data_IF_209437972070
#
_entry.id   IF_209437972070
#
_cell.length_a   1.000
_cell.length_b   1.000
_cell.length_c   1.000
_cell.angle_alpha   90.00
_cell.angle_beta   90.00
_cell.angle_gamma   90.00
#
_symmetry.space_group_name_H-M   'P 1'
#
loop_
_entity.id
_entity.type
_entity.pdbx_description
1 polymer ?
#
# COMPACT_ATOMS: atom_id res chain seq x y z
N UNK A 1 61.95 68.91 0.51
CA UNK A 1 62.55 70.14 1.95
C UNK A 1 63.23 68.66 2.78
N UNK A 2 64.42 69.29 2.15
CA UNK A 2 65.65 67.84 3.33
C UNK A 2 65.26 68.41 5.07
N UNK A 3 65.29 67.32 6.21
CA UNK A 3 66.09 67.42 6.69
C UNK A 3 66.83 65.91 7.43
N UNK A 4 68.06 65.90 7.17
CA UNK A 4 68.82 64.90 8.07
C UNK A 4 69.03 65.50 9.39
N UNK A 5 68.88 64.56 10.14
CA UNK A 5 69.55 65.17 11.49
C UNK A 5 69.88 63.68 12.06
N UNK A 6 71.43 63.34 12.15
CA UNK A 6 71.96 62.35 12.85
C UNK A 6 72.25 63.01 14.00
N UNK A 7 71.64 62.10 15.30
CA UNK A 7 72.65 61.98 16.11
C UNK A 7 72.67 60.73 17.38
N UNK A 8 73.71 60.26 17.54
CA UNK A 8 74.53 59.18 18.44
C UNK A 8 74.38 59.72 19.74
N UNK A 9 73.27 59.42 20.32
CA UNK A 9 73.87 58.81 21.71
C UNK A 9 73.42 58.20 22.13
N UNK A 10 75.09 56.87 22.88
CA UNK A 10 75.06 55.66 22.75
C UNK A 10 75.03 56.43 24.57
N UNK A 11 73.78 55.42 25.31
CA UNK A 11 73.86 55.05 26.75
C UNK A 11 74.21 53.36 26.70
N UNK A 12 75.20 53.30 27.88
CA UNK A 12 75.67 51.89 28.12
C UNK A 12 74.32 51.23 29.20
N UNK A 13 74.17 50.11 28.60
CA UNK A 13 73.17 49.47 29.00
C UNK A 13 73.84 48.15 30.01
N UNK A 14 73.84 47.83 30.86
CA UNK A 14 73.90 47.59 32.12
C UNK A 14 74.12 46.11 32.15
N UNK A 15 75.12 44.87 32.15
CA UNK A 15 74.96 43.60 32.16
C UNK A 15 73.98 43.25 32.33
N UNK A 16 73.98 42.93 33.62
CA UNK A 16 72.52 42.47 34.53
C UNK A 16 71.10 42.70 33.96
N UNK A 17 70.95 43.62 33.24
CA UNK A 17 69.65 44.13 32.60
C UNK A 17 69.43 43.21 31.80
N UNK A 18 70.19 43.48 30.65
CA UNK A 18 70.29 42.59 29.04
C UNK A 18 70.12 41.03 29.26
N UNK A 19 70.24 40.39 30.40
CA UNK A 19 69.46 39.04 30.53
C UNK A 19 68.03 38.79 30.65
N UNK A 20 67.97 39.50 31.93
CA UNK A 20 66.50 39.67 32.16
C UNK A 20 65.60 40.21 30.87
N UNK A 21 65.96 40.95 30.38
CA UNK A 21 65.35 41.57 28.87
C UNK A 21 65.51 41.03 27.86
N UNK A 22 66.59 39.82 27.92
CA UNK A 22 66.25 39.05 26.72
C UNK A 22 65.56 37.78 27.10
N UNK A 23 65.17 37.46 27.88
CA UNK A 23 64.31 36.17 28.63
C UNK A 23 62.94 36.66 28.47
N UNK A 24 62.13 38.06 28.73
CA UNK A 24 60.84 38.62 28.59
C UNK A 24 60.91 38.63 26.94
N UNK A 25 62.08 39.30 26.42
CA UNK A 25 62.08 39.33 25.00
C UNK A 25 61.87 37.54 24.41
N UNK A 26 62.07 36.95 24.78
CA UNK A 26 61.60 35.01 24.35
C UNK A 26 60.46 35.04 24.66
N UNK A 27 59.88 35.44 26.07
CA UNK A 27 58.48 35.22 26.22
C UNK A 27 57.56 36.11 25.62
N UNK A 28 57.54 37.14 25.08
CA UNK A 28 56.91 38.21 24.36
C UNK A 28 56.82 37.61 22.92
N UNK A 29 57.57 37.22 22.41
CA UNK A 29 57.67 36.45 20.97
C UNK A 29 57.40 34.82 21.07
N UNK A 30 57.00 34.23 21.96
CA UNK A 30 56.61 32.99 22.28
C UNK A 30 54.46 33.48 22.45
N UNK A 31 54.74 34.54 23.22
CA UNK A 31 53.04 34.93 23.44
C UNK A 31 52.57 35.53 22.28
N UNK A 32 53.57 36.55 21.31
CA UNK A 32 53.03 36.63 19.96
C UNK A 32 52.71 35.93 18.65
N UNK A 33 53.73 34.52 18.99
CA UNK A 33 53.52 33.49 18.04
C UNK A 33 52.11 32.51 18.73
N UNK A 34 51.67 32.24 19.80
CA UNK A 34 50.71 31.51 20.17
C UNK A 34 49.41 32.56 19.67
N UNK A 35 49.88 33.96 20.20
CA UNK A 35 48.25 34.84 19.69
C UNK A 35 48.39 34.61 18.17
N UNK A 36 48.99 34.80 17.39
CA UNK A 36 48.95 34.64 15.97
C UNK A 36 48.16 33.61 15.58
N UNK A 37 48.96 32.37 16.03
CA UNK A 37 48.17 30.91 16.05
C UNK A 37 46.37 30.96 16.39
N UNK A 38 46.53 31.90 17.86
CA UNK A 38 44.60 31.67 18.09
C UNK A 38 44.01 32.98 17.01
N UNK A 39 44.39 33.33 16.44
CA UNK A 39 43.84 34.76 15.68
C UNK A 39 43.79 33.80 14.34
N UNK A 40 44.67 33.50 13.71
CA UNK A 40 44.74 31.88 12.70
C UNK A 40 43.07 30.89 13.17
N UNK A 41 43.77 30.23 14.10
CA UNK A 41 42.25 29.39 14.46
C UNK A 41 40.89 30.39 14.17
N UNK A 42 40.79 30.90 15.36
CA UNK A 42 39.91 32.07 15.42
C UNK A 42 38.64 32.17 14.18
N UNK A 43 39.97 32.96 12.97
CA UNK A 43 39.71 32.96 12.23
C UNK A 43 38.51 32.04 11.36
N UNK A 44 39.32 30.56 11.04
CA UNK A 44 39.31 29.77 10.34
C UNK A 44 37.88 29.51 11.45
N UNK A 45 37.67 29.57 12.56
CA UNK A 45 36.13 29.16 13.07
C UNK A 45 35.32 30.12 13.10
N UNK A 46 35.49 30.98 12.91
CA UNK A 46 34.61 31.79 12.46
C UNK A 46 34.36 31.90 10.74
N UNK A 47 34.99 31.23 9.39
CA UNK A 47 34.57 30.89 8.56
C UNK A 47 33.92 29.88 8.72
N UNK A 48 33.83 28.77 9.00
CA UNK A 48 33.17 27.63 9.52
C UNK A 48 31.77 27.77 10.01
N UNK A 49 31.64 28.70 11.21
CA UNK A 49 30.75 29.01 11.62
C UNK A 49 29.37 29.64 10.28
N UNK A 50 30.34 30.56 9.55
CA UNK A 50 29.03 31.26 8.49
C UNK A 50 29.18 30.66 7.78
N UNK A 51 29.90 29.46 7.36
CA UNK A 51 29.47 28.20 6.29
C UNK A 51 28.29 27.19 6.53
N UNK A 52 28.45 27.09 8.11
CA UNK A 52 27.21 26.11 9.02
C UNK A 52 26.13 26.62 8.97
N UNK A 53 26.12 28.05 9.08
CA UNK A 53 24.71 29.13 8.93
C UNK A 53 24.06 29.21 7.56
N UNK A 54 24.70 29.61 6.64
CA UNK A 54 24.54 29.35 5.36
C UNK A 54 23.56 28.25 4.99
N UNK A 55 24.51 26.74 5.42
CA UNK A 55 23.76 25.56 4.60
C UNK A 55 22.31 24.95 5.88
N UNK A 56 22.42 25.91 7.06
CA UNK A 56 21.08 25.38 7.79
C UNK A 56 20.58 26.36 7.70
N UNK A 57 20.41 27.84 6.72
CA UNK A 57 19.17 28.26 6.41
C UNK A 57 18.91 27.61 5.35
N UNK A 58 19.51 27.07 4.49
CA UNK A 58 18.95 26.37 3.12
C UNK A 58 18.66 25.20 3.25
N UNK A 59 18.69 24.83 4.23
CA UNK A 59 17.75 23.29 4.60
C UNK A 59 16.68 23.96 5.45
N UNK A 60 16.67 24.66 6.29
CA UNK A 60 15.34 25.23 6.79
C UNK A 60 14.75 25.81 5.73
N UNK A 61 15.01 26.40 4.31
CA UNK A 61 14.05 26.81 3.38
C UNK A 61 13.12 25.55 2.70
N UNK A 62 14.74 24.29 2.47
CA UNK A 62 14.15 23.25 1.78
C UNK A 62 13.05 22.45 2.89
N UNK A 63 13.35 22.88 3.74
CA UNK A 63 11.83 22.15 4.92
C UNK A 63 10.93 23.06 4.54
N UNK A 64 10.82 24.37 4.81
CA UNK A 64 9.42 25.21 4.69
C UNK A 64 8.61 24.83 3.26
N UNK A 65 9.76 24.64 2.40
CA UNK A 65 8.98 24.54 0.70
C UNK A 65 8.57 22.95 0.77
N UNK A 66 9.03 21.96 1.44
CA UNK A 66 8.32 20.75 1.36
C UNK A 66 7.39 20.76 1.86
N UNK A 67 7.00 21.32 3.35
CA UNK A 67 6.00 21.62 4.13
C UNK A 67 4.87 21.96 2.85
N UNK A 68 4.98 23.31 2.83
CA UNK A 68 4.35 24.16 1.87
C UNK A 68 4.08 23.57 0.32
N UNK A 69 4.70 22.16 -0.30
CA UNK A 69 4.16 21.48 -1.29
C UNK A 69 3.45 20.52 -0.81
N UNK A 70 3.34 19.48 0.23
CA UNK A 70 2.38 18.69 1.28
C UNK A 70 1.33 19.54 1.45
N UNK A 71 1.15 20.57 2.02
CA UNK A 71 0.05 21.48 1.89
C UNK A 71 -1.32 21.93 0.93
N UNK A 72 -0.15 22.09 0.38
CA UNK A 72 -1.33 22.23 -1.27
C UNK A 72 -1.81 21.43 -1.75
N UNK A 73 -0.93 20.07 -2.07
CA UNK A 73 -1.30 18.68 -2.14
C UNK A 73 -2.56 18.28 -1.75
N UNK A 74 -2.48 18.48 -0.33
CA UNK A 74 -3.58 17.67 0.70
C UNK A 74 -4.88 19.07 0.48
N UNK A 75 -4.71 20.27 -0.03
CA UNK A 75 -5.79 21.10 -0.39
C UNK A 75 -6.18 21.17 -1.17
N UNK A 76 -5.52 20.35 -2.03
CA UNK A 76 -6.18 20.16 -3.72
C UNK A 76 -6.52 18.87 -3.89
N UNK A 77 -6.38 17.84 -3.00
CA UNK A 77 -7.05 16.43 -2.87
C UNK A 77 -8.52 17.11 -2.14
N UNK A 78 -7.96 17.85 -1.30
CA UNK A 78 -9.58 18.03 -0.43
C UNK A 78 -10.54 18.57 -0.92
N UNK A 79 -10.63 19.42 -1.93
CA UNK A 79 -10.90 20.45 -2.88
C UNK A 79 -11.82 19.77 -3.84
N UNK A 80 -10.63 18.69 -4.63
CA UNK A 80 -11.45 17.54 -5.85
C UNK A 80 -12.47 16.82 -4.40
N UNK A 81 -12.27 16.46 -3.60
CA UNK A 81 -13.58 15.89 -2.88
C UNK A 81 -14.50 16.74 -2.72
N UNK A 82 -14.47 17.38 -2.18
CA UNK A 82 -15.49 18.53 -1.85
C UNK A 82 -16.47 18.65 -2.94
N UNK A 83 -15.44 18.69 -4.11
CA UNK A 83 -16.29 18.83 -6.03
C UNK A 83 -17.41 17.60 -5.81
N UNK A 84 -16.76 16.83 -5.67
CA UNK A 84 -17.13 15.52 -5.95
C UNK A 84 -18.87 15.38 -5.10
N UNK A 85 -18.42 15.09 -3.99
CA UNK A 85 -19.64 15.37 -2.96
C UNK A 85 -20.69 16.25 -3.26
N UNK A 86 -20.57 17.55 -3.87
CA UNK A 86 -21.60 18.17 -4.50
C UNK A 86 -21.88 17.83 -5.15
N UNK A 87 -21.07 17.44 -6.41
CA UNK A 87 -21.89 16.84 -7.93
C UNK A 87 -22.72 15.83 -7.45
N UNK A 88 -22.57 14.69 -6.85
CA UNK A 88 -23.32 13.53 -6.06
C UNK A 88 -24.75 14.10 -5.50
N UNK A 89 -24.39 15.25 -4.19
CA UNK A 89 -25.66 15.70 -3.77
C UNK A 89 -26.92 16.69 -4.95
N UNK A 90 -26.13 17.08 -5.79
CA UNK A 90 -27.35 17.43 -6.99
C UNK A 90 -27.77 16.29 -7.74
N UNK A 91 -26.89 15.45 -8.13
CA UNK A 91 -27.53 14.32 -9.24
C UNK A 91 -28.42 13.41 -7.37
N UNK A 92 -27.98 13.59 -6.78
CA UNK A 92 -28.78 12.75 -5.82
C UNK A 92 -30.58 13.27 -5.45
N UNK A 93 -29.99 14.87 -5.46
CA UNK A 93 -31.29 15.79 -5.49
C UNK A 93 -32.36 15.94 -7.06
N UNK A 94 -31.95 16.30 -7.99
CA UNK A 94 -32.19 15.63 -9.43
C UNK A 94 -33.24 14.46 -8.95
N UNK A 95 -32.23 13.26 -9.22
CA UNK A 95 -33.37 11.78 -9.07
C UNK A 95 -34.59 11.86 -8.03
N UNK A 96 -34.75 12.85 -6.99
CA UNK A 96 -35.84 12.90 -5.84
C UNK A 96 -36.79 13.43 -6.59
N UNK A 97 -36.57 14.75 -7.18
CA UNK A 97 -37.23 15.63 -7.59
C UNK A 97 -37.68 14.83 -8.89
N UNK A 98 -37.41 13.76 -9.91
CA UNK A 98 -37.71 13.60 -11.02
C UNK A 98 -38.75 12.22 -10.29
N UNK A 99 -38.37 11.53 -9.40
CA UNK A 99 -39.24 10.70 -9.04
C UNK A 99 -40.21 10.67 -8.23
N UNK A 100 -40.32 12.25 -7.64
CA UNK A 100 -41.62 13.32 -6.68
C UNK A 100 -42.36 13.50 -7.94
N UNK A 101 -42.03 14.06 -9.16
CA UNK A 101 -42.81 14.45 -10.00
C UNK A 101 -43.57 13.12 -10.94
N UNK A 102 -42.71 12.40 -11.17
CA UNK A 102 -43.53 10.49 -11.73
C UNK A 102 -44.54 10.13 -10.66
N UNK A 103 -44.35 10.50 -9.42
CA UNK A 103 -45.09 9.69 -8.42
C UNK A 103 -46.68 10.77 -8.54
N UNK A 104 -46.49 12.20 -8.85
CA UNK A 104 -47.42 13.27 -9.19
C UNK A 104 -47.98 12.83 -9.77
N UNK A 105 -47.43 12.57 -10.93
CA UNK A 105 -48.05 12.08 -12.27
C UNK A 105 -48.96 11.04 -12.64
N UNK A 106 -48.53 9.86 -11.74
CA UNK A 106 -49.22 8.54 -11.71
C UNK A 106 -50.49 8.83 -10.90
N UNK A 107 -50.40 9.61 -9.84
CA UNK A 107 -51.48 9.60 -8.87
C UNK A 107 -52.55 10.94 -9.43
N UNK A 108 -52.33 11.58 -10.66
CA UNK A 108 -52.90 12.56 -11.06
C UNK A 108 -53.56 11.80 -12.24
N UNK A 109 -53.04 10.72 -12.80
CA UNK A 109 -53.62 9.86 -13.84
C UNK A 109 -54.64 8.98 -13.61
N UNK A 110 -54.28 8.05 -12.23
CA UNK A 110 -55.06 7.05 -11.48
C UNK A 110 -56.71 8.38 -10.69
N UNK A 111 -55.99 9.49 -10.37
CA UNK A 111 -57.60 10.51 -10.20
C UNK A 111 -58.38 10.62 -11.59
N UNK A 112 -58.10 10.69 -13.07
CA UNK A 112 -58.38 11.35 -14.12
C UNK A 112 -58.90 9.79 -14.24
N UNK A 113 -58.92 8.77 -14.37
CA UNK A 113 -59.42 7.06 -14.55
C UNK A 113 -60.11 7.18 -13.61
N UNK A 114 -60.12 7.66 -12.40
CA UNK A 114 -61.42 7.37 -11.50
C UNK A 114 -62.84 7.93 -12.07
N UNK A 115 -62.55 9.48 -11.94
CA UNK A 115 -63.52 10.37 -12.58
C UNK A 115 -64.21 10.15 -14.32
N UNK A 116 -63.26 9.16 -14.66
CA UNK A 116 -64.03 8.87 -16.27
C UNK A 116 -65.05 8.35 -16.06
N UNK A 117 -64.36 7.19 -14.78
CA UNK A 117 -65.15 5.98 -14.70
C UNK A 117 -66.53 5.72 -13.90
N UNK A 118 -66.44 6.89 -13.01
CA UNK A 118 -67.54 7.38 -12.36
C UNK A 118 -68.55 8.31 -13.41
N UNK A 119 -68.33 8.98 -14.53
CA UNK A 119 -68.87 9.94 -15.37
C UNK A 119 -69.69 8.52 -15.96
N UNK A 120 -68.93 7.65 -16.33
CA UNK A 120 -69.43 6.42 -17.15
C UNK A 120 -70.57 5.58 -16.40
N UNK A 121 -70.33 6.00 -15.55
CA UNK A 121 -71.53 4.91 -14.32
C UNK A 121 -72.63 5.83 -14.43
N UNK A 122 -72.53 7.02 -14.33
CA UNK A 122 -73.88 7.80 -14.57
C UNK A 122 -74.64 7.73 -15.35
N UNK A 123 -73.79 7.54 -16.94
CA UNK A 123 -74.79 7.60 -17.82
C UNK A 123 -75.67 6.61 -17.72
N UNK A 124 -74.98 5.35 -16.97
CA UNK A 124 -75.55 3.46 -17.45
C UNK A 124 -76.71 3.57 -16.43
N UNK A 125 -76.80 4.40 -15.41
CA UNK A 125 -77.56 4.25 -13.88
C UNK A 125 -78.63 5.19 -15.16
N UNK A 126 -78.94 5.57 -15.88
CA UNK A 126 -80.24 6.29 -17.09
C UNK A 126 -80.64 5.52 -17.68
N UNK A 127 -80.88 4.35 -17.78
CA UNK A 127 -81.25 3.39 -18.94
C UNK A 127 -82.31 2.01 -18.15
N UNK A 128 -83.57 2.50 -18.69
CA UNK A 128 -84.52 1.04 -17.76
C UNK A 128 -84.23 -0.24 -19.10
N UNK A 129 -83.64 -1.06 -17.82
CA UNK A 129 -83.52 -2.61 -18.51
C UNK A 129 -84.45 -3.57 -19.08
N UNK A 130 -85.65 -2.91 -18.37
CA UNK A 130 -86.86 -4.40 -18.50
C UNK A 130 -87.45 -3.43 -19.53
N UNK A 131 -87.65 -2.83 -20.48
CA UNK A 131 -88.51 -2.20 -21.88
C UNK A 131 -87.48 -2.59 -22.90
N UNK A 132 -85.99 -2.93 -22.95
CA UNK A 132 -85.53 -2.82 -23.82
C UNK A 132 -84.96 -4.58 -24.59
N UNK A 133 -85.20 -5.43 -23.24
CA UNK A 133 -84.75 -6.71 -23.66
C UNK A 133 -86.19 -7.40 -24.10
N UNK A 134 -86.87 -6.85 -24.60
CA UNK A 134 -88.53 -7.66 -25.14
C UNK A 134 -87.61 -7.72 -26.18
N UNK A 135 -88.45 -9.01 -26.98
CA UNK A 135 -88.25 -9.21 -28.24
C UNK A 135 -89.16 -8.59 -29.27
N UNK A 136 -88.89 -8.34 -30.40
CA UNK A 136 -90.20 -7.89 -31.31
C UNK A 136 -91.20 -8.72 -31.27
N UNK A 137 -90.93 -10.16 -31.26
CA UNK A 137 -92.09 -11.13 -31.22
C UNK A 137 -92.90 -11.11 -29.80
N UNK A 138 -92.31 -10.89 -29.03
CA UNK A 138 -92.77 -10.81 -27.44
C UNK A 138 -94.22 -9.56 -27.48
N UNK A 139 -93.58 -8.53 -28.02
CA UNK A 139 -94.07 -7.38 -27.79
C UNK A 139 -95.60 -7.46 -28.79
N UNK A 140 -95.11 -8.09 -29.77
CA UNK A 140 -96.58 -8.73 -31.32
C UNK A 140 -97.41 -9.53 -30.50
N UNK A 141 -96.57 -10.97 -29.67
CA UNK A 141 -97.56 -11.64 -28.78
C UNK A 141 -98.29 -10.77 -27.67
N UNK A 142 -97.75 -10.13 -26.93
CA UNK A 142 -98.25 -9.25 -26.03
C UNK A 142 -99.46 -8.41 -26.57
N UNK A 143 -99.17 -7.96 -27.61
CA UNK A 143 -100.81 -7.21 -28.46
C UNK A 143 -101.63 -7.95 -29.13
N UNK A 144 -101.51 -8.94 -29.57
CA UNK A 144 -102.27 -10.11 -30.04
C UNK A 144 -102.76 -10.99 -28.77
N UNK A 145 -102.30 -11.04 -27.97
CA UNK A 145 -102.98 -11.72 -26.29
C UNK A 145 -103.58 -10.60 -25.74
N UNK A 146 -103.59 -9.15 -25.92
CA UNK A 146 -104.19 -8.35 -24.86
C UNK A 146 -105.80 -8.04 -24.69
N UNK A 147 -106.15 -8.59 -23.38
CA UNK A 147 -107.82 -8.12 -23.11
C UNK A 147 -108.10 -6.86 -23.06
N UNK A 148 -107.46 -5.58 -23.12
CA UNK A 148 -107.52 -4.47 -23.59
C UNK A 148 -107.10 -3.14 -24.60
N UNK A 149 -107.71 -2.71 -24.47
CA UNK A 149 -107.37 -1.36 -25.55
C UNK A 149 -105.74 -0.42 -25.29
N UNK A 150 -106.24 -0.33 -24.08
CA UNK A 150 -104.96 0.23 -23.17
C UNK A 150 -103.69 -0.68 -22.83
N UNK A 151 -103.69 -1.82 -23.20
CA UNK A 151 -103.03 -2.73 -22.93
C UNK A 151 -101.71 -2.91 -24.41
N UNK A 152 -102.92 -3.10 -25.31
CA UNK A 152 -102.34 -2.91 -27.01
C UNK A 152 -101.68 -1.56 -27.33
N UNK A 153 -102.26 -0.46 -26.77
CA UNK A 153 -101.45 1.30 -26.50
C UNK A 153 -100.01 1.06 -26.10
N UNK A 154 -100.21 0.71 -24.78
CA UNK A 154 -99.17 0.33 -24.09
C UNK A 154 -97.54 -0.44 -25.29
N UNK A 155 -97.95 -1.66 -25.38
CA UNK A 155 -96.97 -2.39 -26.29
C UNK A 155 -97.12 -1.34 -27.75
N UNK A 156 -98.04 -1.12 -28.56
CA UNK A 156 -97.64 -0.20 -29.37
C UNK A 156 -96.90 0.60 -29.46
N UNK A 157 -97.14 1.44 -28.17
CA UNK A 157 -96.35 2.71 -28.11
C UNK A 157 -94.57 2.18 -27.65
N UNK A 158 -93.71 1.35 -27.14
CA UNK A 158 -92.90 0.45 -27.32
C UNK A 158 -92.48 -0.10 -28.48
N UNK A 159 -92.97 -0.50 -29.31
CA UNK A 159 -92.58 -0.92 -31.17
C UNK A 159 -92.47 0.42 -31.84
N UNK A 160 -93.23 1.42 -31.39
CA UNK A 160 -92.95 2.79 -31.99
C UNK A 160 -91.78 3.42 -31.53
N UNK A 161 -91.67 3.55 -30.36
CA UNK A 161 -90.36 4.07 -30.04
C UNK A 161 -89.68 3.46 -30.50
N UNK A 162 -89.10 1.95 -30.31
CA UNK A 162 -87.69 1.51 -30.81
C UNK A 162 -87.67 1.09 -32.67
N UNK A 163 -89.08 1.22 -33.38
CA UNK A 163 -89.10 1.53 -34.32
C UNK A 163 -87.86 3.23 -34.98
N UNK A 164 -88.29 4.07 -33.93
CA UNK A 164 -87.70 5.52 -33.85
C UNK A 164 -86.35 5.53 -33.41
N UNK A 165 -86.18 5.26 -32.42
CA UNK A 165 -84.83 5.21 -31.91
C UNK A 165 -83.98 4.17 -32.56
N UNK A 166 -84.46 3.22 -33.70
CA UNK A 166 -83.35 2.27 -34.38
C UNK A 166 -83.00 3.34 -35.50
N UNK A 167 -84.30 3.85 -36.32
CA UNK A 167 -84.15 4.96 -37.33
C UNK A 167 -82.80 5.75 -37.22
N UNK A 168 -83.47 6.52 -35.90
CA UNK A 168 -82.20 7.94 -35.99
C UNK A 168 -80.60 7.30 -35.26
N UNK A 169 -80.60 6.25 -34.70
CA UNK A 169 -79.53 5.04 -34.52
C UNK A 169 -78.90 5.29 -36.10
N UNK A 170 -79.54 4.97 -36.78
CA UNK A 170 -79.06 4.75 -38.06
C UNK A 170 -78.86 5.55 -39.09
N UNK A 171 -79.41 6.80 -39.13
CA UNK A 171 -79.16 8.12 -39.15
C UNK A 171 -78.02 8.42 -38.84
N UNK A 172 -77.55 8.52 -37.57
CA UNK A 172 -76.41 8.82 -36.51
C UNK A 172 -75.42 8.30 -37.30
N UNK A 173 -75.16 7.14 -36.89
CA UNK A 173 -73.99 6.22 -37.52
C UNK A 173 -73.56 6.57 -39.07
N UNK A 174 -74.40 6.81 -39.84
CA UNK A 174 -74.23 7.27 -41.19
C UNK A 174 -73.89 8.94 -41.23
N UNK A 175 -74.07 9.55 -40.36
CA UNK A 175 -73.61 11.13 -39.90
C UNK A 175 -71.97 10.96 -39.66
N UNK A 176 -71.93 10.06 -38.68
CA UNK A 176 -70.58 10.16 -38.21
C UNK A 176 -69.90 9.00 -39.24
N UNK A 177 -70.26 8.22 -39.61
CA UNK A 177 -69.63 7.54 -41.02
C UNK A 177 -68.69 8.44 -41.95
N UNK A 178 -70.03 9.22 -42.45
CA UNK A 178 -69.63 10.66 -43.43
C UNK A 178 -68.81 11.51 -42.91
N UNK A 179 -69.11 12.00 -41.72
CA UNK A 179 -68.22 13.05 -40.88
C UNK A 179 -66.72 12.23 -41.26
N UNK A 180 -66.69 11.28 -40.72
CA UNK A 180 -65.11 10.17 -40.15
C UNK A 180 -64.26 10.49 -41.85
N UNK A 181 -65.29 10.18 -42.95
CA UNK A 181 -64.76 10.15 -44.28
C UNK A 181 -64.08 11.16 -44.74
N UNK A 182 -65.35 12.43 -44.44
CA UNK A 182 -64.75 13.92 -44.69
C UNK A 182 -63.86 14.48 -44.14
N UNK A 183 -63.26 14.02 -42.44
CA UNK A 183 -61.88 13.79 -42.11
C UNK A 183 -60.69 13.67 -42.56
N UNK A 184 -60.98 12.27 -42.85
CA UNK A 184 -60.02 11.78 -43.21
C UNK A 184 -59.21 11.98 -44.88
N UNK A 185 -60.25 12.51 -45.72
CA UNK A 185 -60.03 13.26 -46.64
C UNK A 185 -59.41 14.26 -46.71
N UNK A 186 -60.19 15.16 -45.91
CA UNK A 186 -59.60 16.39 -45.30
C UNK A 186 -58.26 16.56 -44.50
N UNK A 187 -57.77 15.23 -43.99
CA UNK A 187 -56.50 14.97 -43.20
C UNK A 187 -55.27 14.81 -44.28
N UNK A 188 -55.87 14.02 -45.38
CA UNK A 188 -55.12 13.36 -46.91
C UNK A 188 -54.72 14.92 -47.38
N UNK A 189 -55.85 15.57 -47.96
CA UNK A 189 -55.79 16.69 -48.55
C UNK A 189 -54.18 17.19 -48.01
N UNK A 190 -54.77 18.19 -46.39
CA UNK A 190 -53.44 18.54 -45.88
C UNK A 190 -52.60 18.32 -46.07
N UNK A 191 -52.38 16.99 -46.11
CA UNK A 191 -50.88 15.80 -46.18
C UNK A 191 -50.02 16.40 -47.61
N UNK A 192 -51.43 16.07 -48.41
CA UNK A 192 -50.65 16.05 -49.81
C UNK A 192 -49.92 17.79 -49.88
N UNK A 193 -51.03 18.72 -49.73
CA UNK A 193 -50.36 19.92 -49.81
C UNK A 193 -49.02 20.73 -48.82
N UNK A 194 -49.16 19.43 -47.85
CA UNK A 194 -47.63 20.03 -46.79
C UNK A 194 -46.55 19.33 -48.01
N UNK A 195 -46.70 18.36 -48.38
CA UNK A 195 -45.66 17.52 -49.23
C UNK A 195 -45.74 18.43 -50.53
N UNK A 196 -46.41 18.82 -51.00
CA UNK A 196 -46.04 19.87 -52.30
C UNK A 196 -45.60 21.02 -51.86
N UNK A 197 -45.91 21.47 -50.80
CA UNK A 197 -44.51 22.56 -50.32
C UNK A 197 -43.34 22.61 -50.19
N UNK A 198 -43.32 21.19 -49.07
CA UNK A 198 -41.73 20.87 -48.77
C UNK A 198 -41.35 20.32 -50.11
N UNK A 199 -41.82 19.55 -51.04
CA UNK A 199 -40.95 19.60 -52.20
C UNK A 199 -41.01 20.82 -52.98
N UNK A 200 -41.67 21.57 -52.72
CA UNK A 200 -41.24 23.04 -53.70
C UNK A 200 -40.18 23.72 -52.72
N UNK A 201 -40.38 23.74 -51.52
CA UNK A 201 -38.75 24.05 -50.93
C UNK A 201 -37.61 23.79 -50.92
N UNK A 202 -37.94 22.05 -51.02
CA UNK A 202 -36.72 21.08 -51.74
C UNK A 202 -36.11 21.51 -52.85
N UNK A 203 -36.93 21.93 -53.49
CA UNK A 203 -36.76 22.11 -55.19
C UNK A 203 -36.25 23.95 -55.30
N UNK A 204 -36.26 24.43 -54.57
CA UNK A 204 -35.97 25.99 -54.22
C UNK A 204 -34.80 25.99 -53.86
N UNK A 205 -34.75 25.37 -52.55
CA UNK A 205 -33.37 24.76 -51.88
C UNK A 205 -31.97 24.00 -52.93
N UNK A 206 -32.32 22.97 -53.33
CA UNK A 206 -31.56 22.77 -54.69
C UNK A 206 -31.27 23.68 -55.62
N UNK A 207 -32.39 24.36 -56.44
CA UNK A 207 -32.16 25.43 -57.34
C UNK A 207 -30.73 26.46 -56.88
N UNK A 208 -31.13 27.07 -55.53
CA UNK A 208 -30.39 28.20 -54.66
C UNK A 208 -29.31 27.54 -54.39
N UNK A 209 -28.39 26.13 -53.90
CA UNK A 209 -27.54 25.68 -54.18
C UNK A 209 -27.18 25.39 -55.19
N UNK A 210 -27.65 24.72 -56.26
CA UNK A 210 -26.68 24.91 -57.40
C UNK A 210 -26.01 25.92 -57.74
N UNK A 211 -27.11 27.20 -57.61
CA UNK A 211 -26.49 29.05 -57.75
C UNK A 211 -25.34 29.37 -57.18
N UNK A 212 -25.09 28.58 -56.01
CA UNK A 212 -24.26 29.32 -55.08
C UNK A 212 -23.03 28.25 -54.67
N UNK A 213 -21.88 28.33 -55.73
CA UNK A 213 -20.54 27.76 -55.72
C UNK A 213 -19.80 27.91 -54.66
N UNK A 214 -19.98 28.77 -53.14
CA UNK A 214 -19.49 28.93 -52.24
C UNK A 214 -19.84 27.48 -51.05
N UNK A 215 -21.37 27.19 -51.50
CA UNK A 215 -21.66 26.06 -50.11
C UNK A 215 -20.93 24.78 -50.28
N UNK A 216 -20.91 24.66 -51.26
CA UNK A 216 -19.96 23.13 -51.15
C UNK A 216 -18.63 23.34 -51.18
N UNK A 217 -18.23 24.18 -50.97
CA UNK A 217 -17.00 24.44 -50.40
C UNK A 217 -16.71 24.86 -48.93
N UNK A 218 -17.70 25.29 -48.08
CA UNK A 218 -17.71 25.03 -47.19
C UNK A 218 -18.21 23.55 -46.27
N UNK A 219 -18.86 23.30 -46.82
CA UNK A 219 -19.47 21.74 -46.29
C UNK A 219 -18.16 20.81 -46.52
N UNK A 220 -17.49 20.46 -47.64
CA UNK A 220 -16.77 19.77 -48.04
C UNK A 220 -14.67 20.12 -46.65
N UNK A 221 -14.84 21.61 -46.70
CA UNK A 221 -13.78 22.43 -45.41
C UNK A 221 -14.36 21.84 -44.20
N UNK A 222 -15.44 21.37 -43.92
CA UNK A 222 -16.10 21.63 -42.42
C UNK A 222 -15.90 19.49 -42.05
N UNK A 223 -16.39 18.75 -43.37
CA UNK A 223 -16.15 17.38 -43.49
C UNK A 223 -14.69 17.47 -43.45
N UNK A 224 -13.29 17.86 -43.77
CA UNK A 224 -12.04 17.67 -43.97
C UNK A 224 -11.96 18.16 -42.84
N UNK A 225 -11.82 19.64 -42.07
CA UNK A 225 -11.64 19.64 -40.59
C UNK A 225 -11.93 18.01 -39.36
N UNK A 226 -13.52 17.59 -39.70
CA UNK A 226 -13.75 16.40 -38.60
C UNK A 226 -12.76 15.44 -39.03
N UNK A 227 -12.42 15.39 -40.24
CA UNK A 227 -11.34 14.01 -40.62
C UNK A 227 -9.97 13.90 -40.27
N UNK A 228 -9.54 15.29 -40.40
CA UNK A 228 -8.53 15.46 -39.50
C UNK A 228 -8.24 15.49 -38.10
N UNK A 229 -9.14 15.70 -37.29
CA UNK A 229 -9.71 16.36 -35.81
C UNK A 229 -9.72 14.36 -35.38
N UNK A 230 -10.37 13.78 -36.06
CA UNK A 230 -10.99 11.92 -36.20
C UNK A 230 -9.41 11.59 -35.79
N UNK A 231 -8.46 11.62 -37.26
CA UNK A 231 -7.21 11.36 -37.29
C UNK A 231 -6.21 11.86 -36.03
N UNK A 232 -6.12 12.80 -35.65
CA UNK A 232 -5.81 13.31 -34.62
C UNK A 232 -5.79 12.75 -33.45
N UNK A 233 -7.07 12.29 -33.38
CA UNK A 233 -7.52 11.84 -31.90
C UNK A 233 -7.24 10.06 -31.75
N UNK A 234 -6.76 10.09 -33.05
CA UNK A 234 -6.71 8.36 -33.15
C UNK A 234 -5.37 8.46 -33.08
N UNK A 235 -4.09 8.89 -33.49
CA UNK A 235 -2.87 9.22 -33.64
C UNK A 235 -2.59 9.15 -31.78
N UNK A 236 -3.20 10.06 -31.00
CA UNK A 236 -3.29 10.39 -29.54
C UNK A 236 -3.35 9.27 -28.93
N UNK A 237 -4.64 8.17 -28.95
CA UNK A 237 -5.04 7.06 -28.52
C UNK A 237 -4.01 6.03 -28.78
N UNK A 238 -3.16 6.05 -29.76
CA UNK A 238 -2.35 4.90 -30.45
C UNK A 238 -0.72 5.35 -29.72
N UNK A 239 -0.61 6.80 -29.60
CA UNK A 239 0.74 6.80 -28.53
C UNK A 239 0.11 6.51 -27.42
N UNK A 240 -0.85 6.68 -26.58
CA UNK A 240 -1.17 6.54 -25.53
C UNK A 240 -1.16 4.96 -25.08
N UNK A 241 -1.39 4.34 -26.33
CA UNK A 241 -1.61 2.65 -25.67
C UNK A 241 -0.31 2.35 -25.98
N UNK A 242 0.74 3.28 -26.54
CA UNK A 242 2.50 2.61 -26.35
C UNK A 242 2.81 2.78 -25.11
N UNK A 243 2.51 3.85 -24.60
CA UNK A 243 2.99 4.71 -23.17
C UNK A 243 2.21 3.81 -22.38
N UNK A 244 1.25 3.50 -22.16
CA UNK A 244 0.42 2.16 -21.40
C UNK A 244 1.15 0.62 -21.23
N UNK A 245 1.76 0.39 -22.99
CA UNK A 245 2.78 -0.85 -23.03
C UNK A 245 3.95 -0.69 -22.12
N UNK A 246 4.05 0.39 -22.41
CA UNK A 246 5.94 0.51 -21.53
C UNK A 246 5.87 0.61 -19.94
N UNK A 247 4.56 1.15 -19.66
CA UNK A 247 4.73 1.42 -18.21
C UNK A 247 3.87 -0.03 -17.44
N UNK A 248 3.79 -1.53 -18.51
CA UNK A 248 3.04 -2.23 -18.01
C UNK A 248 4.62 -3.35 -18.18
N UNK A 249 5.38 -3.23 -19.30
CA UNK A 249 6.58 -3.46 -19.29
C UNK A 249 7.32 -2.95 -17.69
N UNK A 250 7.49 -2.04 -17.54
CA UNK A 250 8.27 -1.32 -16.31
C UNK A 250 7.59 -2.13 -15.20
N UNK A 251 6.20 -2.27 -14.77
CA UNK A 251 5.63 -3.10 -13.75
C UNK A 251 6.25 -3.99 -13.67
N UNK A 252 5.78 -4.44 -14.39
CA UNK A 252 6.52 -6.11 -14.71
C UNK A 252 7.92 -6.15 -14.25
N UNK A 253 8.83 -5.76 -15.08
CA UNK A 253 10.32 -5.77 -14.66
C UNK A 253 10.61 -5.58 -13.04
N UNK A 254 10.03 -4.23 -12.48
CA UNK A 254 9.94 -3.65 -11.27
C UNK A 254 9.21 -5.19 -10.28
N UNK A 255 8.52 -6.12 -10.53
CA UNK A 255 8.00 -7.21 -9.70
C UNK A 255 9.00 -8.06 -9.91
N UNK A 256 9.51 -8.11 -10.73
CA UNK A 256 10.73 -9.49 -11.15
C UNK A 256 12.15 -8.76 -10.07
N UNK A 257 12.43 -7.42 -10.04
CA UNK A 257 13.31 -7.20 -9.06
C UNK A 257 13.06 -7.51 -8.01
N UNK A 258 11.55 -6.95 -6.86
CA UNK A 258 11.47 -7.22 -6.05
C UNK A 258 11.00 -8.37 -5.54
N UNK A 259 10.43 -9.35 -6.40
CA UNK A 259 10.53 -10.69 -6.30
C UNK A 259 11.85 -11.38 -5.72
N UNK A 260 13.05 -10.88 -6.58
CA UNK A 260 14.66 -11.48 -6.35
C UNK A 260 14.74 -10.42 -5.16
N UNK A 261 14.76 -9.70 -4.93
CA UNK A 261 15.84 -8.70 -4.08
C UNK A 261 14.91 -9.43 -2.79
N UNK A 262 13.77 -9.74 -2.67
CA UNK A 262 13.03 -10.65 -1.76
C UNK A 262 13.72 -11.68 -1.16
N UNK A 263 13.83 -12.84 -2.28
CA UNK A 263 14.80 -13.66 -2.11
C UNK A 263 15.90 -13.48 -1.59
N UNK A 264 16.94 -12.97 -2.07
CA UNK A 264 17.90 -12.49 -1.79
C UNK A 264 18.50 -12.42 -0.20
N UNK A 265 17.48 -11.47 -0.02
CA UNK A 265 17.51 -11.10 1.46
C UNK A 265 16.70 -12.30 1.98
N UNK A 266 16.20 -12.93 2.33
CA UNK A 266 15.89 -14.46 2.98
C UNK A 266 16.91 -15.19 3.22
N UNK A 267 17.74 -14.94 1.58
CA UNK A 267 19.17 -16.29 1.52
C UNK A 267 20.33 -15.57 2.46
N UNK A 268 20.21 -13.92 2.52
CA UNK A 268 21.07 -13.40 3.70
C UNK A 268 20.88 -13.57 4.94
N UNK A 269 19.45 -13.54 4.93
CA UNK A 269 19.21 -13.98 6.95
C UNK A 269 19.52 -15.25 6.79
N UNK A 270 19.34 -16.36 6.16
CA UNK A 270 19.50 -17.97 6.73
C UNK A 270 20.99 -17.92 6.29
N UNK A 271 21.89 -17.32 5.43
CA UNK A 271 23.67 -17.00 5.60
C UNK A 271 23.92 -16.90 7.03
N UNK A 272 23.32 -15.41 7.53
CA UNK A 272 23.61 -15.39 9.13
C UNK A 272 23.32 -16.72 9.78
N UNK A 273 22.23 -16.82 10.18
CA UNK A 273 21.70 -17.88 10.85
C UNK A 273 22.95 -19.34 10.85
N UNK A 274 23.38 -19.66 9.51
CA UNK A 274 24.13 -20.80 9.38
C UNK A 274 25.53 -20.33 9.75
N UNK A 275 25.94 -19.17 9.50
CA UNK A 275 27.29 -18.83 9.62
C UNK A 275 27.35 -18.50 11.98
N UNK A 276 26.43 -17.98 12.25
CA UNK A 276 25.95 -18.32 13.99
C UNK A 276 26.04 -19.61 13.88
N UNK A 277 25.48 -20.73 13.62
CA UNK A 277 24.97 -21.75 14.12
C UNK A 277 26.69 -22.78 13.76
N UNK A 278 26.97 -22.12 13.00
CA UNK A 278 28.24 -22.68 12.19
C UNK A 278 29.78 -22.08 13.61
N UNK A 279 29.50 -21.03 14.11
CA UNK A 279 30.23 -20.01 15.03
C UNK A 279 29.96 -21.06 16.12
N UNK A 280 29.18 -21.64 16.69
CA UNK A 280 28.25 -22.05 17.86
C UNK A 280 29.16 -23.53 17.87
N UNK A 281 28.80 -24.56 16.96
CA UNK A 281 29.80 -25.22 16.17
C UNK A 281 31.29 -25.56 17.14
N UNK A 282 32.12 -24.47 16.12
CA UNK A 282 33.23 -24.33 16.20
C UNK A 282 34.02 -24.06 17.40
N UNK A 283 32.76 -22.86 18.32
CA UNK A 283 33.39 -22.56 19.65
C UNK A 283 33.54 -23.96 20.35
N UNK A 284 32.01 -24.78 20.41
CA UNK A 284 32.08 -26.44 20.87
C UNK A 284 32.98 -27.21 20.39
N UNK A 285 33.52 -27.43 19.63
CA UNK A 285 34.76 -28.33 19.22
C UNK A 285 35.84 -27.78 19.92
N UNK A 286 36.58 -26.27 19.51
CA UNK A 286 37.29 -26.14 20.55
C UNK A 286 37.16 -25.99 21.61
N UNK A 287 36.58 -25.76 22.46
CA UNK A 287 36.02 -26.07 23.66
C UNK A 287 36.79 -27.15 23.96
N UNK A 288 36.12 -28.45 23.31
CA UNK A 288 36.39 -30.05 23.75
C UNK A 288 37.83 -30.15 23.08
N UNK A 289 38.50 -29.59 22.11
CA UNK A 289 39.62 -29.19 22.01
C UNK A 289 41.00 -29.22 22.98
N UNK A 290 40.35 -28.08 23.77
CA UNK A 290 41.01 -27.22 24.95
C UNK A 290 40.85 -28.58 26.03
N UNK A 291 39.67 -29.13 26.41
CA UNK A 291 39.39 -30.22 27.34
C UNK A 291 40.49 -31.11 27.36
N UNK A 292 40.75 -31.91 25.84
CA UNK A 292 41.24 -32.66 25.79
C UNK A 292 43.13 -32.68 25.70
N UNK A 293 43.16 -31.66 25.57
CA UNK A 293 44.71 -30.76 25.24
C UNK A 293 44.84 -31.13 26.95
N UNK A 294 44.34 -30.24 28.08
CA UNK A 294 44.68 -30.46 28.97
C UNK A 294 44.31 -31.94 29.97
N UNK A 295 43.39 -32.92 29.90
CA UNK A 295 43.50 -34.38 29.57
C UNK A 295 44.69 -34.98 29.25
N UNK A 296 45.23 -35.06 27.89
CA UNK A 296 46.39 -34.85 27.59
C UNK A 296 48.01 -34.87 28.55
N UNK A 297 47.72 -33.50 28.92
CA UNK A 297 48.94 -33.16 29.92
C UNK A 297 48.79 -33.59 30.54
N UNK A 298 47.65 -34.07 31.85
CA UNK A 298 47.28 -34.42 32.82
C UNK A 298 48.21 -35.96 32.84
N UNK A 299 47.42 -36.52 31.91
CA UNK A 299 48.07 -38.11 31.45
C UNK A 299 49.57 -38.33 31.62
N UNK A 300 49.97 -37.08 30.68
CA UNK A 300 51.48 -37.15 30.98
C UNK A 300 52.17 -36.85 32.07
N UNK A 301 51.73 -36.10 33.10
CA UNK A 301 52.51 -35.52 33.85
C UNK A 301 52.08 -36.86 34.91
N UNK A 302 50.73 -38.15 35.02
CA UNK A 302 51.35 -38.83 36.04
C UNK A 302 51.58 -40.01 35.66
N UNK A 303 51.76 -40.41 33.66
CA UNK A 303 52.44 -41.56 33.83
C UNK A 303 54.57 -40.97 34.03
N UNK A 304 54.94 -39.53 34.09
CA UNK A 304 56.04 -39.37 34.49
C UNK A 304 56.32 -39.73 35.97
N UNK A 305 55.12 -39.17 36.91
CA UNK A 305 55.03 -39.27 38.20
C UNK A 305 55.07 -40.79 38.32
N UNK A 306 53.88 -42.16 37.91
CA UNK A 306 53.83 -43.37 38.27
C UNK A 306 55.28 -43.70 37.76
N UNK A 307 56.67 -43.48 36.50
CA UNK A 307 57.83 -43.63 36.14
C UNK A 307 58.60 -43.66 37.19
N UNK A 308 58.84 -42.34 37.81
CA UNK A 308 59.49 -42.10 39.05
C UNK A 308 58.88 -42.79 40.75
N UNK A 309 57.72 -43.02 40.77
CA UNK A 309 57.41 -44.02 41.85
C UNK A 309 57.92 -45.85 41.53
N UNK A 310 57.92 -45.80 40.39
CA UNK A 310 58.53 -47.42 39.94
C UNK A 310 60.10 -46.90 40.23
N UNK A 311 60.74 -46.20 39.37
CA UNK A 311 62.07 -46.04 39.77
C UNK A 311 62.35 -45.92 41.17
N UNK A 312 61.54 -45.25 41.65
CA UNK A 312 62.21 -44.96 43.52
C UNK A 312 61.34 -46.77 44.18
N UNK A 313 60.70 -47.16 43.84
CA UNK A 313 60.36 -48.76 44.61
C UNK A 313 61.42 -49.08 44.34
N UNK A 314 62.07 -49.47 43.34
CA UNK A 314 62.85 -50.18 42.50
C UNK A 314 64.31 -49.89 43.75
N UNK A 315 64.55 -48.61 43.65
CA UNK A 315 65.92 -48.84 44.37
C UNK A 315 65.76 -49.04 45.66
N UNK A 316 64.27 -48.50 46.64
CA UNK A 316 64.02 -49.11 48.34
C UNK A 316 64.20 -50.03 47.94
N UNK A 317 63.96 -51.35 47.08
CA UNK A 317 64.10 -52.61 47.17
C UNK A 317 65.28 -53.54 47.07
N UNK A 318 66.26 -52.66 46.15
CA UNK A 318 67.94 -52.82 46.23
C UNK A 318 68.35 -52.43 47.81
N UNK A 319 68.14 -51.40 48.36
CA UNK A 319 68.75 -50.94 49.87
C UNK A 319 68.13 -52.06 50.64
N UNK A 320 66.92 -52.29 50.57
CA UNK A 320 66.36 -53.65 51.46
C UNK A 320 66.69 -54.96 51.53
N UNK A 321 67.24 -55.33 50.09
CA UNK A 321 67.58 -56.54 50.04
C UNK A 321 69.60 -56.57 50.97
N UNK A 322 69.91 -55.32 50.60
CA UNK A 322 71.54 -55.20 51.27
C UNK A 322 71.17 -54.96 52.59
N UNK A 323 70.11 -54.27 52.90
CA UNK A 323 70.28 -54.66 54.87
C UNK A 323 69.91 -55.91 54.75
N UNK A 324 69.36 -56.69 54.16
CA UNK A 324 68.85 -58.02 54.71
C UNK A 324 69.78 -59.09 54.42
N UNK A 325 70.80 -59.02 53.23
CA UNK A 325 72.11 -59.39 53.25
C UNK A 325 73.06 -58.94 54.57
N UNK A 326 73.13 -57.86 55.08
CA UNK A 326 73.79 -57.47 55.99
C UNK A 326 73.54 -57.68 57.56
N UNK A 327 72.07 -57.94 57.75
CA UNK A 327 71.53 -58.16 58.88
C UNK A 327 71.67 -59.69 59.16
N UNK A 328 71.60 -60.56 57.68
CA UNK A 328 72.20 -61.82 57.73
C UNK A 328 73.39 -62.50 58.18
N UNK A 329 74.36 -61.25 57.83
CA UNK A 329 75.75 -61.46 57.93
C UNK A 329 76.16 -61.22 59.39
N UNK A 330 75.42 -59.87 59.68
CA UNK A 330 75.69 -59.97 61.21
C UNK A 330 74.78 -60.90 62.52
N UNK A 331 74.05 -61.67 61.75
CA UNK A 331 72.84 -63.03 62.47
C UNK A 331 74.00 -64.02 62.46
N UNK A 332 74.92 -64.70 60.97
CA UNK A 332 76.05 -65.53 60.87
C UNK A 332 76.79 -65.21 62.15
N UNK A 333 76.99 -64.07 62.20
CA UNK A 333 78.18 -63.39 63.55
C UNK A 333 77.81 -63.66 64.68
N UNK A 334 76.53 -63.22 65.24
CA UNK A 334 76.09 -63.50 66.45
C UNK A 334 76.02 -65.09 66.64
N UNK A 335 75.59 -65.55 65.90
CA UNK A 335 75.30 -67.31 66.20
C UNK A 335 76.94 -68.27 66.54
N UNK A 336 78.04 -67.70 65.52
CA UNK A 336 79.22 -67.75 65.24
C UNK A 336 80.15 -67.49 67.18
N UNK A 337 79.82 -66.32 67.54
CA UNK A 337 79.92 -65.72 68.55
C UNK A 337 79.21 -66.70 69.89
N UNK A 338 77.83 -66.43 69.65
CA UNK A 338 77.64 -67.72 70.89
C UNK A 338 77.41 -68.84 71.04
N UNK A 339 77.67 -69.66 69.92
CA UNK A 339 78.53 -70.49 70.32
C UNK A 339 79.75 -70.67 70.55
N UNK A 340 80.69 -69.73 70.39
CA UNK A 340 82.05 -69.64 71.07
C UNK A 340 81.94 -69.14 72.38
N UNK A 341 81.01 -68.19 72.73
CA UNK A 341 80.60 -67.94 74.45
C UNK A 341 80.22 -69.56 74.84
N UNK A 342 78.97 -70.09 74.18
CA UNK A 342 78.78 -71.34 74.77
C UNK A 342 80.12 -72.51 74.96
N UNK A 343 80.95 -72.41 74.04
CA UNK A 343 82.26 -73.78 74.38
C UNK A 343 83.04 -72.93 75.45
N UNK A 344 83.60 -71.76 75.77
CA UNK A 344 83.91 -70.87 76.43
C UNK A 344 83.37 -71.00 77.88
N UNK A 345 81.96 -71.15 77.64
CA UNK A 345 81.38 -71.31 79.17
C UNK A 345 81.19 -72.65 79.30
N UNK A 346 81.02 -73.75 78.94
CA UNK A 346 81.08 -75.14 78.76
C UNK A 346 83.12 -75.34 78.98
N UNK A 347 83.79 -74.52 78.84
CA UNK A 347 85.76 -74.83 79.22
C UNK A 347 85.63 -74.43 80.87
N UNK A 348 84.92 -72.94 80.99
CA UNK A 348 84.91 -72.93 82.57
C UNK A 348 84.09 -73.31 83.62
N UNK A 349 82.54 -73.90 82.93
CA UNK A 349 81.90 -74.52 84.10
C UNK A 349 82.19 -76.26 84.11
N UNK A 350 82.86 -76.50 83.01
CA UNK A 350 83.59 -78.01 83.58
C UNK A 350 85.04 -77.88 83.72
N UNK A 351 85.21 -78.01 84.69
CA UNK A 351 86.65 -77.82 85.89
C UNK A 351 87.98 -78.14 84.61
N UNK A 352 89.09 -77.42 84.72
CA UNK A 352 90.13 -77.10 85.35
C UNK A 352 90.91 -76.06 85.23
N UNK A 353 90.54 -75.51 86.19
CA UNK A 353 91.79 -74.53 86.38
C UNK A 353 92.72 -75.10 87.55
N UNK A 354 93.83 -75.38 86.33
CA UNK A 354 94.79 -75.93 87.17
C UNK A 354 95.58 -74.66 87.61
N UNK A 355 95.46 -74.34 88.63
CA UNK A 355 96.55 -73.49 89.49
C UNK A 355 97.84 -73.85 89.18
N UNK A 356 98.37 -73.40 88.43
CA UNK A 356 100.25 -73.96 88.48
C UNK A 356 101.02 -72.17 89.03
N UNK A 357 101.59 -72.28 89.71
CA UNK A 357 103.03 -70.93 90.37
C UNK A 357 102.99 -70.63 89.07
#
# INVERSE_FOLDING_TARGET
MEHRDHDLHCECTIPCQVTSDLDKEKTIAFLLKELDILRASNKKLQEKLTKEDKEHRKLKLRLELQEKATEAHIAEKTAALVEEVYFAQRERDEAIMSRLQLANEERDEAIARVKHMEMSLKVLENINPEENDMTLQELLNRINNADTGIAIQKNGAVIVDRIYKTKECKKRITAEEMNAVIEERDAALSQCKRLEQELHHLKEQNQTSANNMRHLTAENNQERALKAKLLAMQEARETAIQQYKRLEEEIETLRVYYSLHKSLSQEESLKDQFNHTLGTYEEALKNRENIVSITQQQNEELAIQLQQALTDRANMELELQHAMEASQAANDKVQKLERLVDVLRKKVGTGTMRTVI
#
